data_IF_232718505719
#
_entry.id   IF_232718505719
#
_cell.length_a   1.000
_cell.length_b   1.000
_cell.length_c   1.000
_cell.angle_alpha   90.00
_cell.angle_beta   90.00
_cell.angle_gamma   90.00
#
_symmetry.space_group_name_H-M   'P 1'
#
loop_
_entity.id
_entity.type
_entity.pdbx_description
1 polymer ?
#
# COMPACT_ATOMS: atom_id res chain seq x y z
N UNK A 1 -10.74 -3.22 -65.52
CA UNK A 1 -11.75 -3.22 -64.10
C UNK A 1 -11.13 -2.48 -63.30
N UNK A 2 -12.21 -1.22 -63.26
CA UNK A 2 -11.67 0.21 -62.14
C UNK A 2 -13.17 -0.10 -61.42
N UNK A 3 -12.22 0.22 -60.01
CA UNK A 3 -12.91 -0.20 -59.11
C UNK A 3 -13.31 1.43 -58.44
N UNK A 4 -14.25 2.28 -58.31
CA UNK A 4 -14.43 3.32 -58.29
C UNK A 4 -13.75 3.82 -56.57
N UNK A 5 -13.25 4.80 -56.09
CA UNK A 5 -12.75 5.26 -54.98
C UNK A 5 -14.25 6.33 -54.32
N UNK A 6 -14.62 5.75 -53.04
CA UNK A 6 -15.19 6.43 -52.52
C UNK A 6 -15.36 7.49 -51.35
N UNK A 7 -15.36 9.11 -51.51
CA UNK A 7 -14.55 10.02 -50.32
C UNK A 7 -15.75 9.56 -49.38
N UNK A 8 -15.33 9.48 -48.18
CA UNK A 8 -15.53 10.09 -46.97
C UNK A 8 -15.44 11.06 -46.24
N UNK A 9 -16.42 11.88 -46.45
CA UNK A 9 -16.46 13.36 -45.49
C UNK A 9 -16.81 13.27 -44.13
N UNK A 10 -15.61 13.68 -43.75
CA UNK A 10 -16.13 13.22 -41.62
C UNK A 10 -16.45 14.45 -42.00
N UNK A 11 -17.60 15.06 -41.34
CA UNK A 11 -18.15 16.46 -40.77
C UNK A 11 -17.29 16.37 -39.06
N UNK A 12 -16.56 16.98 -38.82
CA UNK A 12 -16.29 17.15 -37.40
C UNK A 12 -17.03 18.20 -36.88
N UNK A 13 -17.97 18.11 -36.78
CA UNK A 13 -18.92 18.97 -35.23
C UNK A 13 -17.98 19.46 -34.09
N UNK A 14 -17.69 20.74 -33.70
CA UNK A 14 -17.31 20.98 -32.53
C UNK A 14 -18.33 21.50 -31.70
N UNK A 15 -18.65 20.77 -30.98
CA UNK A 15 -19.35 21.01 -29.37
C UNK A 15 -18.43 21.77 -28.16
N UNK A 16 -18.94 22.86 -28.08
CA UNK A 16 -17.93 23.54 -27.12
C UNK A 16 -18.96 23.15 -25.84
N UNK A 17 -18.05 22.52 -25.32
CA UNK A 17 -18.50 22.05 -23.03
C UNK A 17 -18.51 23.71 -22.80
N UNK A 18 -19.88 24.33 -22.27
CA UNK A 18 -19.49 25.32 -21.50
C UNK A 18 -19.68 24.53 -19.77
N UNK A 19 -18.18 25.00 -19.51
CA UNK A 19 -17.96 25.19 -17.64
C UNK A 19 -18.57 25.55 -17.15
N UNK A 20 -19.30 25.61 -15.64
CA UNK A 20 -19.84 26.14 -14.85
C UNK A 20 -18.89 27.06 -14.15
N UNK A 21 -19.46 28.67 -13.75
CA UNK A 21 -18.28 29.44 -12.92
C UNK A 21 -18.20 28.84 -11.60
N UNK A 22 -16.72 29.38 -11.66
CA UNK A 22 -16.39 29.11 -9.95
C UNK A 22 -17.04 29.73 -8.91
N UNK A 23 -17.50 29.28 -7.94
CA UNK A 23 -17.88 29.76 -6.33
C UNK A 23 -16.34 29.68 -5.84
N UNK A 24 -15.92 31.36 -5.46
CA UNK A 24 -15.13 32.16 -4.92
C UNK A 24 -15.28 31.85 -2.99
N UNK A 25 -14.77 31.20 -2.19
CA UNK A 25 -15.17 30.98 -0.66
C UNK A 25 -14.47 31.72 -0.28
N UNK A 26 -14.76 33.04 0.48
CA UNK A 26 -14.46 34.35 1.66
C UNK A 26 -14.33 33.24 2.78
N UNK A 27 -13.16 33.52 3.21
CA UNK A 27 -12.57 32.76 4.36
C UNK A 27 -12.99 33.94 5.55
N UNK A 28 -13.69 33.71 6.50
CA UNK A 28 -13.73 34.10 7.76
C UNK A 28 -12.57 34.23 8.57
N UNK A 29 -11.72 35.12 8.83
CA UNK A 29 -10.86 34.86 10.29
C UNK A 29 -11.37 34.81 11.55
N UNK A 30 -10.87 33.82 12.18
CA UNK A 30 -11.23 33.88 13.36
C UNK A 30 -9.86 34.47 14.27
N UNK A 31 -10.34 35.71 15.60
CA UNK A 31 -9.02 36.05 16.32
C UNK A 31 -8.55 34.49 17.07
N UNK A 32 -7.29 34.78 17.13
CA UNK A 32 -6.80 33.45 18.34
C UNK A 32 -6.47 34.00 19.28
N UNK A 33 -7.16 33.88 20.52
CA UNK A 33 -7.10 34.40 21.95
C UNK A 33 -5.27 33.91 22.41
N UNK A 34 -4.30 34.88 22.90
CA UNK A 34 -3.33 34.51 23.39
C UNK A 34 -3.70 34.27 25.06
N UNK A 35 -2.86 32.89 25.37
CA UNK A 35 -2.67 32.80 26.42
C UNK A 35 -1.23 32.47 27.16
N UNK A 36 -0.32 33.46 27.78
CA UNK A 36 0.67 33.55 28.36
C UNK A 36 0.73 32.29 29.74
N UNK A 37 1.71 31.25 29.34
CA UNK A 37 1.54 30.21 30.28
C UNK A 37 2.98 30.43 30.70
N UNK A 38 3.73 30.49 32.24
CA UNK A 38 4.80 30.37 32.83
C UNK A 38 5.57 29.41 32.25
N UNK A 39 6.99 29.54 32.11
CA UNK A 39 8.08 29.05 32.15
C UNK A 39 8.36 28.30 33.30
N UNK A 40 8.43 27.60 33.76
CA UNK A 40 9.20 26.49 34.94
C UNK A 40 10.58 25.87 34.33
N UNK A 41 11.99 26.71 34.69
CA UNK A 41 13.02 26.23 34.46
C UNK A 41 13.72 25.21 35.41
N UNK A 42 13.79 23.74 35.33
CA UNK A 42 14.66 23.21 35.84
C UNK A 42 15.82 22.35 35.12
N UNK A 43 16.69 22.51 35.27
CA UNK A 43 18.03 21.86 35.11
C UNK A 43 17.72 20.43 35.84
N UNK A 44 18.64 19.01 35.16
CA UNK A 44 19.61 18.89 34.39
C UNK A 44 20.19 17.65 34.49
N UNK A 45 20.14 16.63 33.47
CA UNK A 45 21.26 15.18 33.54
C UNK A 45 20.43 14.53 34.46
N UNK A 46 20.06 13.48 33.87
CA UNK A 46 20.82 11.68 34.10
C UNK A 46 19.63 11.05 33.30
N UNK A 47 19.70 10.46 31.87
CA UNK A 47 18.56 9.63 31.64
C UNK A 47 18.79 9.65 30.21
N UNK A 48 20.51 9.44 29.88
CA UNK A 48 20.83 8.88 28.35
C UNK A 48 21.25 7.80 28.82
N UNK A 49 20.55 6.64 27.78
CA UNK A 49 20.96 5.10 28.17
C UNK A 49 20.08 4.04 29.29
N UNK A 50 18.44 4.21 28.51
CA UNK A 50 17.37 2.81 28.59
C UNK A 50 16.57 3.13 28.01
N UNK A 51 16.08 3.59 26.63
CA UNK A 51 15.23 3.50 25.61
C UNK A 51 14.71 2.64 25.08
N UNK A 52 14.85 1.42 25.76
CA UNK A 52 14.17 0.84 25.55
C UNK A 52 12.44 0.65 25.87
N UNK A 53 12.40 1.62 26.07
CA UNK A 53 10.36 1.40 26.07
C UNK A 53 9.96 0.57 25.58
N UNK A 54 8.95 -0.48 26.39
CA UNK A 54 8.37 -1.61 25.46
C UNK A 54 7.42 -0.98 24.86
N UNK A 55 7.44 -0.45 23.14
CA UNK A 55 6.29 -0.34 22.21
C UNK A 55 5.57 -1.60 22.52
N UNK A 56 4.57 -1.18 23.44
CA UNK A 56 3.26 -1.84 23.33
C UNK A 56 2.25 -1.02 22.20
N UNK A 57 2.45 -2.00 21.15
CA UNK A 57 1.31 -1.67 20.44
C UNK A 57 -0.43 -1.77 20.90
N UNK A 58 -0.95 -1.04 21.13
CA UNK A 58 -1.84 -0.64 21.82
C UNK A 58 -3.31 -1.10 20.62
N UNK A 59 -3.33 -2.14 20.89
CA UNK A 59 -4.63 -2.40 20.24
C UNK A 59 -5.94 -1.60 20.20
N UNK A 60 -5.87 -1.11 19.23
CA UNK A 60 -7.25 -0.13 19.03
C UNK A 60 -9.03 -0.89 18.87
N UNK A 61 -9.03 -1.18 20.23
CA UNK A 61 -10.34 -2.00 20.62
C UNK A 61 -11.47 -0.83 20.28
N UNK A 62 -12.06 -0.57 19.29
CA UNK A 62 -13.66 -0.32 19.45
C UNK A 62 -13.88 0.97 20.33
N UNK A 63 -13.89 1.63 20.14
CA UNK A 63 -14.64 3.48 20.53
C UNK A 63 -16.11 2.73 19.68
N UNK A 64 -16.74 2.36 20.64
CA UNK A 64 -18.24 1.90 20.71
C UNK A 64 -18.82 3.26 20.64
N UNK A 65 -19.46 3.61 19.05
CA UNK A 65 -20.23 4.95 19.63
C UNK A 65 -21.46 4.33 20.15
N UNK A 66 -21.79 5.31 20.91
CA UNK A 66 -23.00 5.78 21.78
C UNK A 66 -23.68 6.07 21.26
N UNK A 67 -25.17 5.10 20.38
CA UNK A 67 -25.58 5.52 19.37
C UNK A 67 -27.40 6.04 20.97
N UNK A 68 -27.91 7.22 20.38
CA UNK A 68 -28.45 8.12 21.19
C UNK A 68 -29.63 7.13 20.86
N UNK A 69 -30.59 7.00 22.44
CA UNK A 69 -31.54 6.38 22.48
C UNK A 69 -33.16 6.97 21.24
N UNK A 70 -33.64 5.74 20.55
CA UNK A 70 -34.30 6.48 19.94
C UNK A 70 -35.69 6.47 21.01
N UNK A 71 -36.84 7.45 20.33
CA UNK A 71 -38.10 7.91 21.42
C UNK A 71 -38.94 6.70 21.66
N UNK A 72 -39.62 6.36 22.91
CA UNK A 72 -40.61 5.22 22.69
C UNK A 72 -41.61 5.59 21.57
N UNK A 73 -41.74 4.38 21.03
CA UNK A 73 -43.16 4.21 19.70
C UNK A 73 -44.25 4.02 20.86
N UNK A 74 -45.50 5.13 20.53
CA UNK A 74 -47.06 4.44 21.16
C UNK A 74 -47.00 3.12 21.15
N UNK A 75 -48.11 2.81 21.98
CA UNK A 75 -49.20 1.67 22.03
C UNK A 75 -49.76 1.06 20.71
N UNK A 76 -50.44 0.12 20.16
CA UNK A 76 -51.02 0.05 19.44
C UNK A 76 -52.67 -0.03 20.05
N UNK A 77 -53.56 0.84 19.46
CA UNK A 77 -55.06 0.62 20.17
C UNK A 77 -55.69 -0.89 19.32
N UNK A 78 -56.23 -1.73 19.14
CA UNK A 78 -57.94 -2.25 19.34
C UNK A 78 -58.15 -2.71 17.35
N UNK A 79 -58.00 -3.89 17.30
CA UNK A 79 -59.37 -4.52 17.23
C UNK A 79 -60.12 -4.55 15.55
N UNK A 80 -59.87 -5.85 14.87
CA UNK A 80 -60.97 -6.35 14.52
C UNK A 80 -60.71 -7.46 13.50
N UNK A 81 -61.00 -8.56 13.84
CA UNK A 81 -61.73 -10.02 13.03
C UNK A 81 -62.55 -9.60 12.31
N UNK A 82 -63.18 -10.27 11.40
CA UNK A 82 -63.85 -11.71 10.73
C UNK A 82 -63.10 -12.02 9.57
N UNK A 83 -63.11 -13.02 8.85
CA UNK A 83 -64.09 -14.23 8.84
C UNK A 83 -63.53 -15.27 8.23
N UNK A 84 -63.63 -16.75 8.49
CA UNK A 84 -63.48 -17.90 8.41
C UNK A 84 -63.72 -18.27 6.82
N UNK A 85 -63.06 -19.57 6.47
CA UNK A 85 -63.38 -19.97 5.44
C UNK A 85 -62.60 -21.27 5.72
N UNK A 86 -63.17 -22.49 5.73
CA UNK A 86 -62.96 -23.78 6.29
C UNK A 86 -62.37 -24.43 4.63
N UNK A 87 -62.19 -25.74 4.99
CA UNK A 87 -61.66 -26.62 3.64
C UNK A 87 -60.39 -28.04 3.93
N UNK A 88 -60.44 -29.39 3.99
CA UNK A 88 -59.64 -30.10 4.57
C UNK A 88 -58.75 -30.81 3.46
N UNK A 89 -57.85 -31.31 4.06
CA UNK A 89 -57.40 -32.94 4.59
C UNK A 89 -56.06 -33.58 4.36
N UNK A 90 -55.61 -34.43 4.70
CA UNK A 90 -54.06 -34.73 5.13
C UNK A 90 -53.91 -35.85 4.06
N UNK A 91 -52.43 -36.31 3.62
CA UNK A 91 -52.40 -38.05 4.00
C UNK A 91 -50.27 -37.84 4.18
N UNK A 92 -50.23 -38.79 4.50
CA UNK A 92 -49.43 -39.38 5.05
C UNK A 92 -48.91 -40.49 4.22
N UNK A 93 -47.71 -41.35 3.67
CA UNK A 93 -46.49 -41.51 4.68
C UNK A 93 -45.86 -42.06 3.97
N UNK A 94 -44.58 -42.42 4.52
CA UNK A 94 -43.63 -43.33 4.38
C UNK A 94 -43.07 -43.49 2.88
N UNK A 95 -41.30 -44.21 2.67
CA UNK A 95 -40.98 -45.54 2.31
C UNK A 95 -39.29 -44.94 1.83
N UNK A 96 -38.55 -45.28 3.17
CA UNK A 96 -37.51 -46.96 2.72
C UNK A 96 -36.80 -46.48 1.67
N UNK A 97 -35.56 -46.56 2.21
CA UNK A 97 -34.16 -47.36 2.26
C UNK A 97 -33.46 -47.76 0.90
N UNK A 98 -32.11 -48.42 0.54
CA UNK A 98 -31.32 -48.28 0.43
C UNK A 98 -30.54 -49.08 -0.85
N UNK A 99 -29.65 -49.04 -1.65
CA UNK A 99 -29.45 -49.58 -2.06
C UNK A 99 -27.40 -49.27 -2.76
N UNK A 100 -26.62 -50.59 -2.24
CA UNK A 100 -25.67 -50.76 -2.72
C UNK A 100 -24.69 -50.84 -3.88
N UNK A 101 -23.60 -50.88 -4.19
CA UNK A 101 -22.45 -51.47 -4.93
C UNK A 101 -21.52 -50.80 -4.73
N UNK A 102 -20.64 -50.53 -4.46
CA UNK A 102 -18.83 -51.89 -4.75
C UNK A 102 -18.65 -52.06 -6.71
N UNK A 103 -17.67 -51.40 -6.72
CA UNK A 103 -16.79 -51.76 -7.84
C UNK A 103 -16.06 -51.54 -8.85
N UNK A 104 -14.58 -51.19 -8.43
CA UNK A 104 -13.54 -51.82 -9.47
C UNK A 104 -13.31 -50.81 -10.56
N UNK A 105 -12.42 -50.04 -11.05
CA UNK A 105 -11.66 -50.31 -12.44
C UNK A 105 -10.21 -49.23 -12.35
N UNK A 106 -9.34 -49.84 -12.06
CA UNK A 106 -7.96 -50.58 -12.92
C UNK A 106 -7.92 -49.28 -14.24
N UNK A 107 -6.53 -48.94 -14.04
CA UNK A 107 -5.80 -48.99 -15.10
C UNK A 107 -6.50 -48.27 -16.75
N UNK A 108 -5.15 -47.15 -16.88
CA UNK A 108 -4.30 -46.76 -17.75
C UNK A 108 -3.81 -45.58 -17.68
N UNK A 109 -2.20 -46.20 -18.04
CA UNK A 109 -1.39 -45.16 -18.14
C UNK A 109 -0.98 -45.14 -19.91
N UNK A 110 -1.17 -43.55 -20.88
CA UNK A 110 -0.27 -43.67 -21.88
C UNK A 110 0.78 -42.62 -21.40
N UNK A 111 2.29 -43.56 -21.79
CA UNK A 111 3.04 -44.15 -23.08
C UNK A 111 3.19 -42.40 -23.43
N UNK A 112 4.60 -41.86 -22.93
CA UNK A 112 6.13 -41.73 -24.06
C UNK A 112 5.47 -41.34 -25.47
N UNK A 113 5.61 -39.97 -25.41
CA UNK A 113 5.94 -39.51 -26.93
C UNK A 113 7.40 -39.05 -27.07
N UNK A 114 8.08 -39.99 -27.60
CA UNK A 114 9.73 -39.62 -28.13
C UNK A 114 9.46 -38.71 -29.74
N UNK A 115 9.61 -36.99 -29.24
CA UNK A 115 9.36 -36.20 -30.29
C UNK A 115 11.45 -36.23 -30.94
N UNK A 116 11.63 -36.80 -32.43
CA UNK A 116 12.73 -36.53 -32.80
C UNK A 116 12.99 -35.26 -32.79
N UNK A 117 14.15 -35.21 -32.72
CA UNK A 117 15.44 -34.32 -32.83
C UNK A 117 15.48 -33.75 -34.50
N UNK A 118 14.92 -32.74 -34.77
CA UNK A 118 15.30 -32.46 -36.27
C UNK A 118 16.56 -31.53 -36.24
N UNK A 119 17.68 -31.82 -36.93
CA UNK A 119 19.07 -31.27 -36.71
C UNK A 119 18.53 -30.19 -38.07
N UNK A 120 17.98 -28.93 -38.30
CA UNK A 120 18.00 -27.99 -39.13
C UNK A 120 19.19 -27.02 -39.28
N UNK A 121 20.00 -26.99 -40.17
CA UNK A 121 21.18 -26.37 -40.66
C UNK A 121 20.88 -24.42 -40.14
N UNK A 122 21.84 -23.99 -39.95
CA UNK A 122 21.60 -22.80 -39.61
C UNK A 122 21.52 -21.35 -40.71
N UNK A 123 20.76 -20.78 -41.01
CA UNK A 123 20.51 -20.11 -42.22
C UNK A 123 21.53 -18.74 -41.83
N UNK A 124 22.46 -18.87 -42.28
CA UNK A 124 23.13 -17.24 -41.79
C UNK A 124 22.54 -16.28 -42.64
N UNK A 125 21.82 -15.28 -41.90
CA UNK A 125 20.96 -14.17 -42.85
C UNK A 125 22.54 -13.20 -42.62
N UNK A 126 22.57 -12.14 -44.31
CA UNK A 126 23.85 -11.51 -43.95
C UNK A 126 23.21 -10.14 -43.15
N UNK A 127 23.82 -9.99 -42.19
CA UNK A 127 24.17 -8.64 -41.70
C UNK A 127 24.64 -7.24 -42.70
N UNK A 128 23.04 -6.54 -42.56
CA UNK A 128 23.64 -4.81 -43.20
C UNK A 128 24.40 -3.93 -42.61
N UNK A 129 25.85 -3.97 -43.22
CA UNK A 129 26.61 -3.01 -41.94
C UNK A 129 26.44 -1.60 -42.78
N UNK A 130 25.73 -0.95 -42.11
CA UNK A 130 25.52 0.49 -42.10
C UNK A 130 24.28 1.22 -41.43
N UNK A 131 25.00 1.91 -40.02
CA UNK A 131 24.52 2.41 -39.20
C UNK A 131 25.14 3.96 -39.78
N UNK A 132 24.08 4.63 -39.71
CA UNK A 132 24.63 6.45 -39.85
C UNK A 132 24.99 6.42 -38.64
N UNK A 133 26.48 7.88 -38.20
CA UNK A 133 26.33 8.20 -37.11
C UNK A 133 24.72 8.92 -35.92
N UNK A 134 24.73 8.68 -34.83
CA UNK A 134 23.92 9.20 -34.30
C UNK A 134 24.19 10.41 -34.00
N UNK A 135 23.32 11.32 -34.63
CA UNK A 135 23.39 12.62 -34.16
C UNK A 135 22.63 12.90 -32.23
N UNK A 136 23.72 13.51 -32.07
CA UNK A 136 24.01 13.51 -30.35
C UNK A 136 22.63 14.16 -29.78
N UNK A 137 21.94 13.33 -29.18
CA UNK A 137 20.87 13.79 -28.54
C UNK A 137 21.54 14.67 -27.20
N UNK A 138 21.02 15.89 -26.72
CA UNK A 138 21.68 16.90 -25.90
C UNK A 138 21.56 15.72 -23.85
N UNK A 139 22.84 16.01 -24.20
CA UNK A 139 23.29 15.12 -22.34
C UNK A 139 22.32 15.82 -21.49
N UNK A 140 21.25 15.18 -21.03
CA UNK A 140 20.11 15.55 -20.05
C UNK A 140 21.14 15.69 -18.62
N UNK A 141 21.53 16.96 -18.70
CA UNK A 141 22.36 17.21 -17.31
C UNK A 141 21.81 17.81 -16.17
N UNK A 142 21.50 16.32 -15.34
CA UNK A 142 20.66 16.31 -14.21
C UNK A 142 21.12 17.77 -13.68
N UNK A 143 20.65 18.24 -13.11
CA UNK A 143 21.28 19.09 -12.02
C UNK A 143 21.88 18.95 -10.58
N UNK A 144 23.13 19.08 -10.29
CA UNK A 144 23.53 18.43 -9.41
C UNK A 144 23.36 19.42 -8.14
N UNK A 145 22.53 18.60 -7.72
CA UNK A 145 22.40 19.39 -6.44
C UNK A 145 23.55 19.30 -5.11
N UNK A 146 24.30 20.13 -5.23
CA UNK A 146 25.76 20.44 -4.59
C UNK A 146 26.30 21.58 -4.47
N UNK A 147 25.13 22.67 -4.89
CA UNK A 147 25.41 23.91 -4.51
C UNK A 147 24.45 24.40 -3.91
N UNK A 148 24.15 24.97 -2.58
CA UNK A 148 23.22 25.12 -1.80
C UNK A 148 23.65 26.86 -1.96
N UNK A 149 22.98 27.22 -3.12
CA UNK A 149 22.62 29.13 -2.92
C UNK A 149 22.41 29.52 -1.59
N UNK A 150 22.85 30.35 -1.20
CA UNK A 150 22.66 31.30 0.04
C UNK A 150 22.16 32.56 -0.23
N UNK A 151 20.46 32.47 -1.11
CA UNK A 151 20.05 33.21 -1.76
C UNK A 151 18.58 33.61 -0.34
N UNK A 152 18.89 34.70 0.59
CA UNK A 152 18.00 34.52 1.40
C UNK A 152 16.76 34.77 1.49
N UNK A 153 15.95 34.49 0.90
CA UNK A 153 14.26 33.98 0.25
C UNK A 153 14.27 33.04 1.24
N UNK A 154 12.85 33.17 2.56
CA UNK A 154 13.14 31.90 3.50
C UNK A 154 12.24 31.43 2.63
N UNK A 155 12.89 30.56 1.85
CA UNK A 155 12.76 29.24 0.95
C UNK A 155 12.01 27.83 2.08
N UNK A 156 10.91 28.04 2.79
CA UNK A 156 9.89 27.30 3.49
C UNK A 156 10.23 26.28 3.87
N UNK A 157 10.92 25.87 4.93
CA UNK A 157 11.29 24.10 5.59
C UNK A 157 10.76 23.48 5.35
N UNK A 158 10.58 22.93 4.32
CA UNK A 158 9.43 22.37 3.47
C UNK A 158 10.15 20.74 2.90
N UNK A 159 9.85 19.65 3.17
CA UNK A 159 9.96 18.37 2.89
C UNK A 159 9.26 17.67 2.19
N UNK A 160 9.76 17.42 1.10
CA UNK A 160 9.20 16.64 0.19
C UNK A 160 8.89 14.84 0.50
N UNK A 161 7.82 14.11 0.70
CA UNK A 161 7.32 13.13 1.42
C UNK A 161 6.83 12.07 0.21
N UNK A 162 7.56 10.95 -0.10
CA UNK A 162 6.37 10.18 -0.88
C UNK A 162 5.67 9.11 -0.13
N UNK A 163 4.41 9.09 -0.61
CA UNK A 163 3.28 8.13 0.56
C UNK A 163 2.91 7.05 -0.76
N UNK A 164 3.70 5.62 0.38
CA UNK A 164 3.05 4.46 -0.61
C UNK A 164 2.42 3.78 -0.34
N UNK A 165 1.88 3.78 1.30
CA UNK A 165 1.07 3.14 2.17
C UNK A 165 0.15 3.40 2.77
N UNK A 166 -0.41 3.36 3.65
CA UNK A 166 -1.98 3.49 4.54
C UNK A 166 -1.31 5.37 4.70
N UNK A 167 -0.52 6.17 4.17
CA UNK A 167 -0.08 7.52 4.51
C UNK A 167 -1.17 8.26 3.30
N UNK A 168 -1.58 7.51 2.11
CA UNK A 168 -2.30 7.80 0.73
C UNK A 168 -3.28 8.50 1.73
N UNK A 169 -4.08 7.66 2.47
CA UNK A 169 -5.23 8.10 2.95
C UNK A 169 -5.36 9.39 3.70
N UNK A 170 -5.94 10.41 3.52
CA UNK A 170 -5.81 11.55 3.88
C UNK A 170 -6.31 11.64 5.59
N UNK A 171 -6.99 10.81 6.17
CA UNK A 171 -7.90 10.21 7.12
C UNK A 171 -6.45 10.10 8.20
N UNK A 172 -5.67 9.03 7.84
CA UNK A 172 -4.79 8.95 8.27
C UNK A 172 -3.12 9.47 8.85
N UNK A 173 -3.03 10.83 7.41
CA UNK A 173 -2.03 11.72 8.00
C UNK A 173 -2.95 12.91 8.89
N UNK A 174 -4.25 13.35 8.32
CA UNK A 174 -4.60 14.08 9.71
C UNK A 174 -4.70 13.66 11.25
N UNK A 175 -4.83 12.21 11.16
CA UNK A 175 -4.72 11.90 12.96
C UNK A 175 -3.19 12.02 13.45
N UNK A 176 -2.61 12.29 12.67
CA UNK A 176 -0.98 12.27 12.85
C UNK A 176 -1.01 13.71 13.50
N UNK A 177 -1.72 14.59 12.79
CA UNK A 177 -1.28 16.36 13.19
C UNK A 177 -0.54 16.61 12.76
N UNK A 178 -0.17 16.30 10.98
CA UNK A 178 0.76 16.47 9.94
C UNK A 178 -0.12 18.04 9.07
N UNK A 179 0.42 19.14 9.28
CA UNK A 179 -0.22 20.36 7.78
C UNK A 179 0.15 19.47 6.54
N UNK A 180 -0.48 19.34 5.60
CA UNK A 180 -0.36 19.33 4.43
C UNK A 180 -0.60 20.36 3.64
N UNK A 181 0.82 20.65 2.72
CA UNK A 181 0.91 22.18 2.05
C UNK A 181 0.15 22.07 0.77
N UNK A 182 0.67 20.88 0.18
CA UNK A 182 0.53 20.48 -1.27
C UNK A 182 0.65 18.55 -1.22
N UNK A 183 0.17 18.38 -2.48
CA UNK A 183 -0.54 16.87 -3.14
C UNK A 183 -0.53 16.83 -4.36
N UNK A 184 0.31 15.89 -4.59
CA UNK A 184 0.19 15.22 -6.14
C UNK A 184 0.68 14.05 -6.42
N UNK A 185 -0.01 13.17 -7.28
CA UNK A 185 -0.43 12.28 -7.48
C UNK A 185 1.76 11.74 -8.58
N UNK A 186 1.76 10.77 -7.33
CA UNK A 186 3.58 10.50 -8.49
C UNK A 186 3.36 8.85 -8.49
N UNK A 187 4.82 8.73 -9.04
CA UNK A 187 5.24 7.34 -9.50
C UNK A 187 6.22 7.18 -9.01
N UNK A 188 7.28 6.09 -8.86
CA UNK A 188 8.44 6.01 -8.31
C UNK A 188 8.79 5.64 -10.03
N UNK A 189 10.21 6.64 -10.13
CA UNK A 189 10.52 6.40 -11.47
C UNK A 189 11.63 5.01 -11.45
N UNK A 190 12.17 4.75 -11.18
CA UNK A 190 13.07 3.50 -10.70
C UNK A 190 12.07 1.98 -10.84
N UNK A 191 12.03 1.24 -11.83
CA UNK A 191 11.52 0.46 -11.92
C UNK A 191 12.03 -0.94 -11.46
N UNK A 192 13.18 -0.65 -10.57
CA UNK A 192 13.19 -1.77 -9.89
C UNK A 192 12.71 -1.70 -8.61
N UNK A 193 12.72 -1.04 -8.07
CA UNK A 193 11.94 -0.52 -6.53
C UNK A 193 9.97 -0.98 -6.83
N UNK A 194 9.84 -2.02 -5.80
CA UNK A 194 8.32 -2.48 -5.53
C UNK A 194 8.21 -2.24 -4.46
N UNK A 195 6.41 -2.35 -4.28
CA UNK A 195 6.04 -2.35 -3.11
C UNK A 195 5.74 -4.19 -2.87
N UNK A 196 6.02 -4.04 -1.51
CA UNK A 196 5.74 -5.50 -0.80
C UNK A 196 5.18 -5.69 0.76
N UNK A 197 4.87 -5.93 0.95
CA UNK A 197 3.99 -6.61 2.10
C UNK A 197 4.78 -7.37 2.80
N UNK A 198 5.70 -6.73 3.76
CA UNK A 198 6.99 -7.42 4.21
C UNK A 198 7.05 -6.68 5.27
N UNK A 199 6.76 -5.71 5.93
CA UNK A 199 7.02 -5.22 6.85
C UNK A 199 6.06 -5.63 8.25
N UNK A 200 6.37 -5.62 9.43
CA UNK A 200 5.76 -6.16 10.56
C UNK A 200 3.75 -6.34 10.62
N UNK A 201 3.61 -6.95 10.93
CA UNK A 201 1.95 -6.66 10.36
C UNK A 201 1.51 -6.56 9.22
N UNK A 202 2.27 -7.08 8.48
CA UNK A 202 1.98 -7.07 6.93
C UNK A 202 1.15 -6.00 6.48
N UNK A 203 2.31 -4.68 6.77
CA UNK A 203 2.23 -3.06 6.04
C UNK A 203 3.24 -3.56 4.90
N UNK A 204 3.08 -2.18 4.15
CA UNK A 204 3.36 -2.51 2.94
C UNK A 204 4.90 -1.73 3.07
N UNK A 205 5.94 -2.05 2.11
CA UNK A 205 7.72 -1.04 1.84
C UNK A 205 7.96 -1.54 0.85
N UNK A 206 8.81 -0.07 0.62
CA UNK A 206 9.71 -0.83 -0.68
C UNK A 206 10.72 -0.99 -0.78
N UNK A 207 10.83 -1.89 -1.80
CA UNK A 207 12.12 -3.28 -2.06
C UNK A 207 12.68 -3.24 -3.33
N UNK A 208 14.20 -2.52 -3.40
CA UNK A 208 14.57 -2.71 -4.73
C UNK A 208 15.14 -3.88 -4.94
N UNK A 209 14.67 -4.68 -6.10
CA UNK A 209 14.96 -5.92 -6.50
C UNK A 209 15.97 -5.70 -7.87
N UNK A 210 17.21 -6.49 -7.38
CA UNK A 210 18.09 -6.35 -8.54
C UNK A 210 17.38 -6.78 -9.97
N UNK A 211 17.29 -6.38 -10.76
CA UNK A 211 17.74 -7.12 -12.15
C UNK A 211 18.64 -7.78 -12.18
N UNK A 212 18.82 -9.20 -12.73
CA UNK A 212 19.16 -10.11 -13.46
C UNK A 212 20.21 -11.06 -12.55
N UNK A 213 20.31 -10.89 -11.21
CA UNK A 213 20.82 -12.29 -11.03
C UNK A 213 19.72 -13.15 -10.46
N UNK A 214 20.01 -13.64 -11.71
CA UNK A 214 19.32 -15.24 -11.94
C UNK A 214 20.35 -16.26 -10.86
N UNK A 215 20.38 -16.03 -9.78
CA UNK A 215 21.08 -16.82 -8.88
C UNK A 215 21.25 -18.29 -9.67
N UNK A 216 22.40 -18.57 -10.19
CA UNK A 216 22.70 -19.72 -10.59
C UNK A 216 22.95 -20.86 -9.46
N UNK A 217 22.54 -20.57 -8.56
CA UNK A 217 22.23 -21.46 -7.38
C UNK A 217 21.22 -21.75 -6.38
N UNK A 218 20.18 -22.14 -7.58
CA UNK A 218 18.82 -22.66 -7.28
C UNK A 218 18.11 -21.97 -5.74
N UNK A 219 18.52 -20.73 -5.82
CA UNK A 219 17.50 -19.73 -4.75
C UNK A 219 16.65 -18.57 -5.50
N UNK A 220 15.18 -19.50 -5.43
CA UNK A 220 14.16 -19.23 -6.70
C UNK A 220 14.51 -17.21 -5.71
N UNK A 221 14.47 -16.56 -6.93
CA UNK A 221 14.30 -15.24 -6.58
C UNK A 221 12.69 -15.28 -6.55
N UNK A 222 12.03 -15.24 -5.83
CA UNK A 222 10.25 -14.60 -5.42
C UNK A 222 10.43 -13.43 -6.38
N UNK A 223 9.28 -13.77 -7.24
CA UNK A 223 8.80 -12.22 -7.92
C UNK A 223 7.42 -12.23 -6.91
N UNK A 224 7.87 -10.70 -6.88
CA UNK A 224 6.68 -10.25 -5.77
C UNK A 224 5.38 -10.76 -6.08
N UNK A 225 4.80 -11.29 -4.46
CA UNK A 225 3.09 -12.05 -4.58
C UNK A 225 2.35 -11.02 -5.16
N UNK A 226 2.74 -9.32 -5.27
CA UNK A 226 1.78 -8.76 -5.84
C UNK A 226 2.67 -7.54 -6.85
N UNK A 227 2.20 -7.66 -8.20
CA UNK A 227 2.73 -6.68 -9.47
C UNK A 227 1.82 -5.62 -10.08
N UNK A 228 2.11 -4.95 -9.72
CA UNK A 228 1.32 -3.52 -10.12
C UNK A 228 1.10 -4.45 -12.05
N UNK A 229 0.24 -3.64 -12.61
CA UNK A 229 0.01 -4.00 -14.02
C UNK A 229 1.00 -2.88 -15.02
N UNK A 230 1.61 -1.70 -14.97
CA UNK A 230 2.34 -1.22 -15.03
C UNK A 230 3.85 -1.01 -14.82
N UNK A 231 4.24 -2.26 -13.77
CA UNK A 231 5.27 -2.53 -13.38
C UNK A 231 6.38 -1.76 -11.97
N UNK A 232 5.00 -0.02 -11.82
CA UNK A 232 5.94 0.97 -11.08
C UNK A 232 4.86 0.92 -9.97
N UNK A 233 5.43 1.45 -8.90
CA UNK A 233 4.67 1.93 -7.60
C UNK A 233 4.26 3.40 -8.01
N UNK A 234 2.78 3.24 -7.18
CA UNK A 234 1.85 4.99 -7.49
C UNK A 234 1.96 5.23 -6.15
N UNK A 235 1.94 6.59 -5.45
CA UNK A 235 1.60 7.26 -4.61
C UNK A 235 1.34 8.68 -4.47
N UNK A 236 1.68 9.11 -3.23
CA UNK A 236 0.93 10.79 -3.40
C UNK A 236 2.63 11.70 -3.07
N UNK A 237 3.02 12.51 -3.48
CA UNK A 237 3.80 12.87 -3.50
C UNK A 237 3.39 14.35 -2.19
N UNK A 238 3.53 14.75 -1.24
CA UNK A 238 3.23 15.92 -0.03
C UNK A 238 4.20 16.12 0.11
N UNK A 239 4.36 17.93 0.38
CA UNK A 239 4.89 18.71 0.63
C UNK A 239 4.52 19.08 2.08
N UNK A 240 5.54 19.06 2.75
CA UNK A 240 5.11 19.52 4.38
C UNK A 240 5.97 19.64 4.74
N UNK A 241 5.63 21.02 6.58
CA UNK A 241 6.95 21.64 6.83
C UNK A 241 7.91 20.39 7.13
N UNK A 242 9.33 20.91 7.24
CA UNK A 242 10.02 19.96 8.38
C UNK A 242 9.35 19.48 9.81
N UNK A 243 8.93 20.65 10.63
CA UNK A 243 8.41 20.05 11.73
C UNK A 243 7.47 19.15 12.07
N UNK A 244 6.65 19.01 10.89
CA UNK A 244 5.28 18.28 10.49
C UNK A 244 6.33 16.91 10.36
N UNK A 245 6.88 16.79 9.51
CA UNK A 245 7.71 15.76 8.99
C UNK A 245 8.27 14.68 10.02
N UNK A 246 8.70 15.25 10.43
CA UNK A 246 9.33 14.89 11.87
C UNK A 246 8.77 14.64 12.58
N UNK A 247 7.24 15.11 13.19
CA UNK A 247 5.94 14.36 13.55
C UNK A 247 5.68 13.18 13.29
N UNK A 248 5.51 13.01 11.64
CA UNK A 248 5.51 11.72 11.31
C UNK A 248 6.23 11.03 11.52
N UNK A 249 7.85 11.10 10.89
CA UNK A 249 8.63 10.18 11.14
C UNK A 249 8.57 9.47 12.76
N UNK A 250 8.52 10.31 13.84
CA UNK A 250 8.26 9.96 15.07
C UNK A 250 7.05 8.88 14.95
N UNK A 251 5.91 8.96 14.38
CA UNK A 251 4.86 7.60 14.44
C UNK A 251 5.03 6.58 13.27
N UNK A 252 6.14 6.84 12.43
CA UNK A 252 6.53 5.29 11.95
C UNK A 252 7.19 4.55 12.05
N UNK A 253 7.43 4.28 13.07
CA UNK A 253 8.00 3.05 14.12
C UNK A 253 8.57 1.93 13.23
N UNK A 254 9.56 1.26 13.52
CA UNK A 254 9.86 -0.04 12.26
C UNK A 254 10.19 0.49 10.90
N UNK A 255 9.92 1.94 10.57
CA UNK A 255 10.76 2.21 9.47
C UNK A 255 12.00 3.45 9.54
N UNK A 256 12.93 3.35 8.29
CA UNK A 256 13.73 4.31 8.24
C UNK A 256 13.40 5.40 7.10
N UNK A 257 14.17 6.32 6.73
CA UNK A 257 13.78 7.47 5.95
C UNK A 257 14.42 7.13 4.96
N UNK A 258 14.76 6.92 3.40
CA UNK A 258 15.16 6.57 2.27
C UNK A 258 14.42 7.70 1.82
N UNK A 259 15.61 8.50 0.37
CA UNK A 259 15.22 9.10 -0.73
C UNK A 259 15.08 8.48 -1.68
N UNK A 260 14.14 8.52 -2.38
CA UNK A 260 13.31 8.13 -3.78
C UNK A 260 13.67 8.80 -4.77
N UNK A 261 13.45 8.81 -5.99
CA UNK A 261 13.21 9.42 -7.34
C UNK A 261 11.54 9.29 -7.37
N UNK A 262 10.67 10.22 -7.51
CA UNK A 262 9.84 10.16 -7.56
C UNK A 262 9.39 11.19 -9.30
N UNK A 263 8.34 10.69 -9.91
CA UNK A 263 7.52 11.29 -11.08
C UNK A 263 6.32 12.02 -10.73
N UNK A 264 6.06 12.87 -10.87
CA UNK A 264 4.55 13.42 -10.70
C UNK A 264 3.81 12.79 -12.28
N UNK A 265 2.31 12.63 -11.95
CA UNK A 265 1.66 12.23 -13.28
C UNK A 265 1.59 13.50 -14.03
N UNK A 266 2.29 14.76 -13.93
CA UNK A 266 2.05 15.81 -14.69
C UNK A 266 3.50 16.06 -15.61
N UNK A 267 4.27 15.02 -15.49
CA UNK A 267 5.94 14.43 -15.66
C UNK A 267 7.15 15.18 -15.18
N UNK A 268 6.54 15.89 -13.96
CA UNK A 268 8.13 16.46 -13.10
C UNK A 268 8.52 15.49 -12.74
N UNK A 269 9.95 15.69 -12.20
CA UNK A 269 10.84 14.49 -11.69
C UNK A 269 10.86 15.42 -9.88
N UNK A 270 11.14 14.59 -8.78
CA UNK A 270 11.46 15.22 -7.45
C UNK A 270 12.09 14.25 -6.54
N UNK A 271 13.04 14.80 -6.15
CA UNK A 271 13.35 13.67 -4.75
C UNK A 271 13.05 13.83 -3.69
N UNK A 272 12.18 12.58 -2.99
CA UNK A 272 11.32 12.58 -2.09
C UNK A 272 11.72 11.52 -0.82
N UNK A 273 11.44 11.73 0.04
CA UNK A 273 11.95 11.28 1.47
C UNK A 273 10.49 9.89 1.56
N UNK A 274 10.61 8.89 1.54
CA UNK A 274 10.04 7.62 1.51
C UNK A 274 10.57 7.01 3.16
N UNK A 275 9.17 6.20 3.89
CA UNK A 275 9.62 5.47 4.71
C UNK A 275 9.41 4.29 4.31
N UNK A 276 10.99 3.02 4.76
CA UNK A 276 10.75 2.23 4.06
C UNK A 276 11.68 1.18 5.14
N UNK A 277 11.15 -0.52 5.37
CA UNK A 277 11.09 -1.14 6.44
C UNK A 277 12.57 -0.97 7.04
N UNK A 278 12.92 -0.83 8.00
CA UNK A 278 14.04 -1.10 8.82
C UNK A 278 14.19 -2.98 9.04
N UNK A 279 15.63 -3.26 8.46
CA UNK A 279 15.72 -4.62 8.48
C UNK A 279 15.41 -5.45 9.35
N UNK A 280 15.58 -4.69 10.89
CA UNK A 280 15.48 -5.60 11.87
C UNK A 280 13.35 -5.49 12.27
N UNK A 281 12.86 -5.11 11.74
CA UNK A 281 11.37 -5.06 11.43
C UNK A 281 10.51 -5.65 10.35
N UNK A 282 11.60 -5.76 9.54
CA UNK A 282 11.09 -6.64 8.17
C UNK A 282 10.55 -8.23 8.40
N UNK A 283 9.68 -8.43 7.61
CA UNK A 283 9.98 -10.12 8.19
C UNK A 283 10.43 -11.12 6.78
N UNK A 284 10.74 -11.90 6.83
CA UNK A 284 11.56 -12.66 6.58
C UNK A 284 10.68 -13.18 4.82
N UNK A 285 9.30 -13.36 4.91
CA UNK A 285 8.36 -13.62 4.07
C UNK A 285 7.59 -12.74 3.54
N UNK A 286 6.87 -12.37 2.50
CA UNK A 286 5.68 -11.89 1.99
C UNK A 286 4.83 -12.40 2.64
N UNK A 287 3.48 -11.30 3.34
CA UNK A 287 2.77 -11.63 3.79
C UNK A 287 1.40 -11.40 3.08
N UNK A 288 -0.01 -11.49 3.29
CA UNK A 288 -1.10 -10.91 2.72
C UNK A 288 -1.36 -9.79 3.36
N UNK A 289 -1.69 -8.53 3.43
CA UNK A 289 -1.76 -7.27 3.94
C UNK A 289 -3.00 -7.76 4.59
N UNK A 290 -3.35 -7.23 5.77
CA UNK A 290 -4.91 -6.57 6.17
C UNK A 290 -6.04 -5.94 5.78
N UNK A 291 -6.85 -6.70 5.42
CA UNK A 291 -8.14 -5.47 4.79
C UNK A 291 -8.32 -4.55 5.70
N UNK A 292 -8.62 -3.98 5.97
CA UNK A 292 -8.18 -3.53 7.21
C UNK A 292 -7.26 -2.01 6.86
N UNK A 293 -5.92 -2.74 6.49
CA UNK A 293 -4.97 -1.68 5.73
C UNK A 293 -5.07 -1.67 4.46
N UNK A 294 -5.79 -2.62 3.75
CA UNK A 294 -5.45 -2.27 2.18
C UNK A 294 -7.01 -1.99 1.69
N UNK A 295 -7.84 -1.31 2.55
CA UNK A 295 -8.88 -0.61 2.69
C UNK A 295 -8.15 0.89 2.74
N UNK A 296 -7.58 1.39 3.17
CA UNK A 296 -6.87 3.06 3.41
C UNK A 296 -6.00 3.03 2.31
N UNK A 297 -5.20 1.99 1.77
CA UNK A 297 -4.91 1.75 0.22
C UNK A 297 -5.62 2.54 -0.63
N UNK A 298 -6.76 1.34 -0.85
CA UNK A 298 -7.62 2.02 -1.90
C UNK A 298 -8.31 3.16 -1.14
N UNK A 299 -8.44 3.32 -0.40
CA UNK A 299 -9.59 5.26 -0.18
C UNK A 299 -8.34 5.97 -0.70
N UNK A 300 -7.30 5.71 -0.05
CA UNK A 300 -6.30 6.68 -0.41
C UNK A 300 -5.84 7.27 -1.72
N UNK A 301 -6.10 6.07 -2.76
CA UNK A 301 -5.33 5.77 -4.12
C UNK A 301 -6.69 6.80 -4.55
N UNK A 302 -7.65 6.52 -4.24
CA UNK A 302 -9.27 7.16 -4.69
C UNK A 302 -9.04 8.67 -4.92
N UNK A 303 -8.54 8.98 -3.18
CA UNK A 303 -9.03 10.00 -2.30
C UNK A 303 -7.87 11.31 -3.08
N UNK A 304 -6.61 11.01 -3.82
CA UNK A 304 -5.63 11.47 -4.45
C UNK A 304 -5.55 11.03 -5.78
N UNK A 305 -6.69 10.77 -6.73
CA UNK A 305 -6.99 10.29 -8.14
C UNK A 305 -5.85 9.33 -8.90
N UNK A 306 -5.35 8.20 -8.12
CA UNK A 306 -3.96 7.61 -8.84
C UNK A 306 -4.86 7.12 -9.67
N UNK A 307 -3.96 6.29 -10.55
CA UNK A 307 -4.12 6.18 -11.84
C UNK A 307 -5.11 4.94 -11.99
N UNK A 308 -6.30 4.41 -12.91
CA UNK A 308 -7.32 3.64 -12.44
C UNK A 308 -6.72 1.99 -12.58
N UNK A 309 -5.60 1.80 -13.59
CA UNK A 309 -5.16 0.92 -13.55
C UNK A 309 -4.22 0.84 -12.26
N UNK A 310 -3.76 1.17 -11.95
CA UNK A 310 -3.39 1.06 -10.44
C UNK A 310 -4.33 0.67 -9.26
N UNK A 311 -5.31 1.60 -9.20
CA UNK A 311 -6.13 1.11 -8.09
C UNK A 311 -6.86 -0.53 -8.33
N UNK A 312 -7.72 -0.56 -9.23
CA UNK A 312 -8.12 -1.71 -10.01
C UNK A 312 -6.84 -2.89 -9.76
N UNK A 313 -5.09 -2.76 -9.71
CA UNK A 313 -4.44 -3.41 -8.77
C UNK A 313 -4.44 -3.75 -7.37
N UNK A 314 -4.94 -2.79 -7.03
CA UNK A 314 -5.08 -2.72 -5.21
C UNK A 314 -6.50 -3.24 -5.10
N UNK A 315 -7.34 -3.04 -5.66
CA UNK A 315 -8.56 -3.94 -5.78
C UNK A 315 -8.21 -5.70 -5.56
N UNK A 316 -7.47 -5.74 -6.25
CA UNK A 316 -7.16 -7.64 -6.66
C UNK A 316 -6.23 -7.56 -5.67
N UNK A 317 -5.54 -7.43 -4.23
CA UNK A 317 -4.86 -7.98 -3.56
C UNK A 317 -5.42 -8.56 -2.69
N UNK A 318 -5.25 -9.63 -2.60
CA UNK A 318 -6.13 -10.57 -1.90
C UNK A 318 -5.29 -10.17 0.28
N UNK A 319 -6.56 -10.30 0.75
CA UNK A 319 -6.05 -9.74 1.95
C UNK A 319 -6.59 -10.84 3.41
N UNK A 320 -6.42 -11.11 4.39
CA UNK A 320 -6.63 -11.32 5.78
C UNK A 320 -7.55 -10.31 6.76
N UNK A 321 -8.50 -11.38 7.08
CA UNK A 321 -8.87 -10.79 8.60
C UNK A 321 -7.93 -10.16 9.24
N UNK A 322 -7.99 -8.81 10.45
CA UNK A 322 -6.85 -8.21 11.28
C UNK A 322 -7.20 -9.21 12.66
N UNK A 323 -8.33 -9.84 12.36
CA UNK A 323 -8.90 -10.35 14.23
C UNK A 323 -8.30 -11.69 13.67
N UNK A 324 -6.71 -11.97 14.99
CA UNK A 324 -6.13 -13.00 15.11
C UNK A 324 -4.91 -13.45 14.05
N UNK A 325 -4.04 -12.79 13.92
CA UNK A 325 -3.28 -12.66 12.91
C UNK A 325 -1.90 -13.66 13.07
N UNK A 326 -1.88 -14.47 12.39
CA UNK A 326 -0.70 -15.63 12.62
C UNK A 326 0.36 -14.70 13.07
N UNK A 327 1.48 -16.07 14.07
CA UNK A 327 2.77 -15.58 14.55
C UNK A 327 3.67 -14.71 13.06
N UNK A 328 3.48 -15.11 12.50
CA UNK A 328 4.53 -15.08 10.86
C UNK A 328 4.31 -13.21 10.66
N UNK A 329 3.03 -12.78 10.99
CA UNK A 329 3.02 -11.27 10.95
C UNK A 329 3.80 -10.69 12.09
N UNK A 330 4.73 -11.32 12.76
CA UNK A 330 5.46 -11.08 14.20
C UNK A 330 6.92 -11.51 14.26
N UNK A 331 7.52 -12.17 13.19
CA UNK A 331 8.23 -13.06 12.93
C UNK A 331 9.32 -12.06 12.32
N UNK A 332 9.81 -11.63 13.47
CA UNK A 332 10.87 -9.59 12.69
C UNK A 332 12.28 -10.64 14.04
N UNK A 333 13.64 -10.09 12.91
CA UNK A 333 14.72 -10.05 13.57
C UNK A 333 14.86 -9.23 15.30
N UNK A 334 14.00 -8.38 15.25
CA UNK A 334 14.08 -7.43 16.73
C UNK A 334 13.48 -8.21 17.45
N UNK A 335 12.46 -8.70 17.72
CA UNK A 335 11.78 -9.83 18.59
C UNK A 335 12.44 -10.89 19.05
N UNK A 336 13.15 -11.50 17.76
CA UNK A 336 14.38 -12.64 18.30
C UNK A 336 15.38 -11.86 19.18
N UNK A 337 15.67 -10.78 19.20
CA UNK A 337 16.74 -10.16 19.59
C UNK A 337 16.13 -9.94 21.30
N UNK A 338 14.99 -9.32 21.27
CA UNK A 338 14.35 -9.53 22.57
C UNK A 338 13.88 -10.41 23.32
N UNK A 339 13.74 -11.84 22.52
CA UNK A 339 13.63 -13.22 23.74
C UNK A 339 15.05 -13.27 23.56
N UNK A 340 16.22 -13.35 22.77
CA UNK A 340 17.43 -13.81 23.74
C UNK A 340 17.96 -12.49 24.75
N UNK A 341 17.82 -11.89 24.64
CA UNK A 341 17.84 -10.42 25.61
C UNK A 341 17.04 -11.09 27.30
N UNK A 342 16.00 -11.34 27.02
CA UNK A 342 15.41 -11.77 28.59
C UNK A 342 16.09 -13.70 28.61
N UNK A 343 15.93 -14.17 27.56
CA UNK A 343 16.73 -15.53 28.36
C UNK A 343 18.41 -15.57 28.90
N UNK A 344 19.20 -14.53 28.38
CA UNK A 344 20.43 -14.03 28.75
C UNK A 344 20.06 -13.48 30.35
N UNK A 345 19.43 -12.46 30.28
CA UNK A 345 18.76 -11.43 31.89
C UNK A 345 18.48 -12.77 32.69
N UNK A 346 17.56 -14.00 31.82
CA UNK A 346 16.93 -14.40 33.07
C UNK A 346 18.01 -15.59 34.53
N UNK A 347 18.81 -15.83 32.91
CA UNK A 347 20.34 -16.76 33.15
C UNK A 347 21.42 -16.18 33.94
N UNK A 348 21.74 -14.96 34.04
CA UNK A 348 22.34 -14.30 34.62
C UNK A 348 21.69 -14.20 36.19
N UNK A 349 20.30 -13.60 36.14
CA UNK A 349 19.91 -13.83 37.88
C UNK A 349 19.26 -14.68 38.51
N UNK A 350 19.61 -15.88 37.72
CA UNK A 350 19.19 -17.41 37.80
C UNK A 350 20.74 -17.50 38.45
N UNK A 351 22.01 -17.24 37.69
CA UNK A 351 23.32 -17.52 38.13
C UNK A 351 23.76 -16.69 39.57
N UNK A 352 23.30 -15.94 39.78
CA UNK A 352 23.04 -14.92 41.41
C UNK A 352 22.46 -15.39 42.19
N UNK A 353 21.52 -15.82 42.29
CA UNK A 353 20.76 -16.90 43.18
C UNK A 353 20.80 -17.72 43.52
N UNK A 354 22.10 -18.68 43.14
CA UNK A 354 22.64 -20.01 43.01
C UNK A 354 24.21 -19.80 43.72
N UNK A 355 24.52 -18.69 44.16
CA UNK A 355 25.81 -18.25 44.60
C UNK A 355 25.56 -18.02 46.49
#
# INVERSE_FOLDING_TARGET
MDVPRSDLMLRRGSQRVQLPARRTCVAHAIPRGSSSGKRKLLSSAWAAWAGAGAVAWRDETEVESKVPAAPPTPAPAGTSSPEAREGPGPVADASAAPGDASASQAASSPQNGSSKSRSGAPLTLPIPSSMPPAAGLPAFRLPSFGQRRKDGNAATDTVLTFAYGANMNRGTIAKRDVQVLSRDPAVVDDPSIRLVFKHQGGYGTLERMEEGESTAEGGQHEEPRFRPYDGHVHGVLYRVTRADFEKLSKKEGGYRVEEVLVRTYDGAQYRALAFVSNPLFKLPQEVLPTEKYVAKLREGAADNYLDPDYQAFLSGISTVSSAGLPSDYFNTPSRYMGYAFLGISALVAAAFFLQ
#
